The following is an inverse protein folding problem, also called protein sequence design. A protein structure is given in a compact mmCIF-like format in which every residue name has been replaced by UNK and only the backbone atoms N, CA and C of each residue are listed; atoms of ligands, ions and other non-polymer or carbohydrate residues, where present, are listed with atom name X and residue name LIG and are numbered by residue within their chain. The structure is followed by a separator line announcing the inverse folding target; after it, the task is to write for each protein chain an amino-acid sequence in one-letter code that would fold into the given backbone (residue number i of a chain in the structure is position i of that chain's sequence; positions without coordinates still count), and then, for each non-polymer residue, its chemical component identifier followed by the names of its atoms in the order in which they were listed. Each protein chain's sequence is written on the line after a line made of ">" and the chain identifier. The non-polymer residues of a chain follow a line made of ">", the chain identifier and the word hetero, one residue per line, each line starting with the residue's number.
data_IF_982248400674
#
_entry.id   IF_982248400674
#
_cell.length_a   1.000
_cell.length_b   1.000
_cell.length_c   1.000
_cell.angle_alpha   90.00
_cell.angle_beta   90.00
_cell.angle_gamma   90.00
#
_symmetry.space_group_name_H-M   'P 1'
#
loop_
_entity.id
_entity.type
_entity.pdbx_description
1 polymer ?
#
# COMPACT_ATOMS: atom_id res chain seq x y z
N UNK A 1 -6.32 -27.65 -1.04
CA UNK A 1 -5.77 -26.24 -0.23
C UNK A 1 -6.92 -24.95 -0.06
N UNK A 2 -6.94 -24.28 0.82
CA UNK A 2 -7.82 -23.12 1.18
C UNK A 2 -6.96 -21.78 0.30
N UNK A 3 -8.11 -20.84 0.16
CA UNK A 3 -6.69 -19.53 -0.42
C UNK A 3 -7.54 -18.97 0.95
N UNK A 4 -5.85 -18.29 0.92
CA UNK A 4 -6.16 -17.05 2.03
C UNK A 4 -5.93 -15.24 1.58
N UNK A 5 -6.42 -14.71 2.12
CA UNK A 5 -6.49 -12.83 1.64
C UNK A 5 -4.84 -12.78 2.29
N UNK A 6 -4.38 -11.62 1.32
CA UNK A 6 -2.90 -10.96 1.64
C UNK A 6 -3.75 -9.76 1.62
N UNK A 7 -2.70 -8.89 2.04
CA UNK A 7 -2.85 -7.49 2.27
C UNK A 7 -2.47 -6.88 1.16
N UNK A 8 -2.92 -5.47 0.58
CA UNK A 8 -2.99 -4.61 -0.33
C UNK A 8 -1.21 -4.37 -0.65
N UNK A 9 -0.73 -3.79 0.51
CA UNK A 9 0.99 -3.54 0.67
C UNK A 9 1.27 -5.06 0.00
N UNK A 10 1.69 -6.07 0.73
CA UNK A 10 2.29 -7.40 0.11
C UNK A 10 2.04 -7.88 -1.20
N UNK A 11 0.48 -7.70 -1.93
CA UNK A 11 0.53 -8.06 -3.25
C UNK A 11 1.40 -6.98 -4.37
N UNK A 12 0.73 -5.94 -4.13
CA UNK A 12 1.46 -4.86 -4.70
C UNK A 12 3.36 -5.19 -4.99
N UNK A 13 3.51 -5.49 -3.73
CA UNK A 13 5.50 -5.97 -3.94
C UNK A 13 5.19 -6.99 -4.93
N UNK A 14 4.60 -8.07 -4.62
CA UNK A 14 4.28 -9.39 -4.93
C UNK A 14 4.54 -8.96 -6.38
N UNK A 15 3.43 -8.18 -7.42
CA UNK A 15 3.07 -8.09 -8.28
C UNK A 15 4.20 -7.66 -9.06
N UNK A 16 4.56 -6.23 -8.19
CA UNK A 16 6.03 -5.06 -8.62
C UNK A 16 7.68 -6.34 -9.43
N UNK A 17 7.58 -6.95 -8.21
CA UNK A 17 8.83 -8.55 -8.18
C UNK A 17 8.53 -9.42 -9.53
N UNK A 18 7.15 -9.85 -9.42
CA UNK A 18 7.08 -11.24 -10.00
C UNK A 18 6.46 -10.77 -11.72
N UNK A 19 5.30 -9.86 -11.96
CA UNK A 19 4.97 -9.35 -13.32
C UNK A 19 5.96 -9.44 -14.82
N UNK A 20 7.27 -9.04 -14.35
CA UNK A 20 8.70 -9.04 -15.47
C UNK A 20 9.12 -10.46 -15.22
N UNK A 21 9.59 -10.92 -13.99
CA UNK A 21 10.10 -12.19 -14.13
C UNK A 21 9.36 -13.54 -14.20
N UNK A 22 7.79 -13.35 -13.93
CA UNK A 22 8.04 -15.33 -14.34
C UNK A 22 7.49 -15.24 -15.76
N UNK A 23 7.76 -17.02 -15.81
CA UNK A 23 8.19 -17.47 -16.42
C UNK A 23 6.70 -17.34 -17.97
N UNK A 24 7.06 -17.29 -19.02
CA UNK A 24 5.57 -17.34 -19.73
C UNK A 24 4.87 -18.86 -19.78
N UNK A 25 3.77 -18.67 -19.78
CA UNK A 25 2.95 -20.22 -19.58
C UNK A 25 3.03 -21.14 -20.57
N UNK A 26 3.72 -20.24 -22.07
CA UNK A 26 3.44 -20.76 -23.23
C UNK A 26 4.97 -20.90 -23.51
N UNK A 27 6.03 -21.77 -23.94
CA UNK A 27 7.68 -21.41 -23.97
C UNK A 27 7.79 -21.14 -25.42
N UNK A 28 7.03 -20.97 -26.24
CA UNK A 28 6.72 -20.36 -27.68
C UNK A 28 6.49 -18.39 -27.90
N UNK A 29 6.02 -18.39 -26.61
CA UNK A 29 5.41 -16.48 -26.80
C UNK A 29 6.61 -15.92 -26.07
N UNK A 30 7.05 -14.95 -27.14
CA UNK A 30 7.93 -13.75 -26.53
C UNK A 30 6.64 -12.45 -26.62
N UNK A 31 7.74 -12.45 -25.49
CA UNK A 31 6.89 -10.38 -25.08
C UNK A 31 7.38 -9.79 -26.55
N UNK A 32 6.18 -9.33 -27.63
CA UNK A 32 6.52 -8.59 -28.40
C UNK A 32 6.71 -6.58 -28.05
N UNK A 33 7.02 -6.77 -26.74
CA UNK A 33 7.16 -5.13 -26.23
C UNK A 33 7.73 -5.55 -24.96
N UNK A 34 9.14 -4.79 -24.95
CA UNK A 34 10.07 -4.94 -23.15
C UNK A 34 8.91 -4.37 -22.26
N UNK A 35 8.05 -4.98 -21.28
CA UNK A 35 7.24 -4.76 -20.35
C UNK A 35 8.41 -4.47 -18.85
N UNK A 36 7.96 -3.07 -18.46
CA UNK A 36 8.68 -2.91 -17.37
C UNK A 36 8.08 -2.17 -16.41
N UNK A 37 7.64 -3.06 -15.51
CA UNK A 37 6.60 -2.08 -13.95
C UNK A 37 7.43 -0.80 -13.38
N UNK A 38 6.79 -0.05 -13.10
CA UNK A 38 7.26 0.87 -12.65
C UNK A 38 7.57 0.54 -10.78
N UNK A 39 8.49 1.00 -10.31
CA UNK A 39 8.86 1.29 -9.21
C UNK A 39 7.95 0.77 -7.94
N UNK A 40 7.27 0.19 -7.07
CA UNK A 40 5.96 0.13 -6.39
C UNK A 40 6.40 0.98 -5.12
N UNK A 41 5.19 2.55 -5.28
CA UNK A 41 5.65 2.97 -4.21
C UNK A 41 4.70 3.20 -2.87
N UNK A 42 4.67 1.81 -2.42
CA UNK A 42 3.74 1.81 -1.63
C UNK A 42 4.52 1.77 0.26
N UNK A 43 4.39 2.64 1.24
CA UNK A 43 4.53 2.32 2.52
C UNK A 43 3.71 1.98 3.45
N UNK A 44 4.22 1.23 4.57
CA UNK A 44 3.36 0.70 5.32
C UNK A 44 3.35 1.72 6.78
N UNK A 45 2.35 1.96 6.99
CA UNK A 45 2.89 2.19 8.42
C UNK A 45 1.28 1.48 9.60
N UNK A 46 2.23 1.12 10.41
CA UNK A 46 1.71 0.51 11.42
C UNK A 46 0.87 1.52 12.79
N UNK A 47 0.14 1.46 13.59
CA UNK A 47 -0.46 1.81 14.72
C UNK A 47 0.19 0.83 16.36
N UNK A 48 0.73 1.05 17.09
CA UNK A 48 1.20 0.89 18.05
C UNK A 48 0.22 0.67 19.24
N UNK A 49 -1.02 0.03 19.86
CA UNK A 49 -2.26 0.13 20.67
C UNK A 49 -1.38 0.31 22.21
N UNK A 50 0.08 -0.19 22.94
CA UNK A 50 0.80 0.34 23.49
C UNK A 50 1.17 1.83 24.25
N UNK A 51 1.69 2.04 23.05
CA UNK A 51 2.39 3.33 23.47
C UNK A 51 1.66 4.78 22.05
N UNK A 52 0.28 4.40 21.80
CA UNK A 52 -0.22 5.11 20.50
C UNK A 52 0.44 5.82 19.06
N UNK A 53 1.49 5.69 19.24
CA UNK A 53 2.43 5.99 18.21
C UNK A 53 1.64 4.77 16.93
N UNK A 54 2.53 5.62 15.75
CA UNK A 54 2.39 5.17 14.34
C UNK A 54 3.82 4.59 14.08
N UNK A 55 4.61 4.15 12.94
CA UNK A 55 5.40 4.06 12.50
C UNK A 55 6.49 5.06 12.54
N UNK A 56 7.72 5.23 12.79
CA UNK A 56 8.54 6.56 12.41
C UNK A 56 9.37 7.30 11.57
N UNK A 57 9.13 8.25 11.30
CA UNK A 57 9.22 8.90 9.93
C UNK A 57 10.75 8.61 9.32
N UNK A 58 11.59 8.08 10.44
CA UNK A 58 12.72 7.31 10.05
C UNK A 58 12.97 6.22 9.20
N UNK A 59 11.58 5.47 9.38
CA UNK A 59 11.65 4.05 8.75
C UNK A 59 11.03 4.05 7.06
N UNK A 60 10.34 5.45 6.68
CA UNK A 60 9.92 5.52 5.57
C UNK A 60 10.51 6.33 4.55
N UNK A 61 10.41 5.93 3.33
CA UNK A 61 10.61 6.19 2.51
C UNK A 61 10.66 7.29 1.75
N UNK A 62 12.10 8.07 1.03
CA UNK A 62 12.16 9.36 1.22
C UNK A 62 11.47 10.04 0.37
N UNK A 63 10.60 9.23 -0.83
CA UNK A 63 9.68 10.18 -1.60
C UNK A 63 7.97 10.04 -0.78
N UNK A 64 8.06 9.66 0.05
CA UNK A 64 6.48 9.97 0.80
C UNK A 64 6.58 11.62 1.45
N UNK A 65 7.97 12.32 1.32
CA UNK A 65 8.01 13.66 1.49
C UNK A 65 8.05 14.41 1.01
N UNK A 66 7.92 13.95 -0.95
CA UNK A 66 8.18 14.72 -2.01
C UNK A 66 7.13 14.67 -2.67
N UNK A 67 6.31 13.80 -2.48
CA UNK A 67 4.91 13.48 -3.60
C UNK A 67 3.36 13.57 -3.45
N UNK A 68 2.41 14.09 -3.61
CA UNK A 68 0.86 13.43 -3.21
C UNK A 68 1.16 12.28 -3.02
N UNK A 69 0.37 11.75 -2.07
CA UNK A 69 -0.28 10.62 -1.66
C UNK A 69 -1.95 10.45 -1.20
N UNK A 70 -1.84 9.18 -1.46
CA UNK A 70 -3.47 8.52 -0.79
C UNK A 70 -3.23 7.65 0.42
N UNK A 71 -3.40 7.91 1.63
CA UNK A 71 -3.26 7.27 2.21
C UNK A 71 -4.98 6.63 2.59
N UNK A 72 -4.57 5.15 3.51
CA UNK A 72 -5.85 4.39 3.53
C UNK A 72 -5.68 3.25 4.25
N UNK A 73 -6.86 2.60 5.16
CA UNK A 73 -6.27 1.12 5.70
C UNK A 73 -6.34 -0.35 4.97
N UNK A 74 -5.39 -0.88 5.19
CA UNK A 74 -4.83 -2.59 4.85
C UNK A 74 -5.34 -3.33 5.43
N UNK A 75 -6.62 -3.36 5.71
CA UNK A 75 -7.25 -4.33 6.74
C UNK A 75 -8.12 -5.12 6.24
N UNK A 76 -8.44 -5.58 5.09
CA UNK A 76 -9.29 -6.48 4.05
C UNK A 76 -10.35 -5.41 3.89
N UNK A 77 -10.42 -4.81 4.56
CA UNK A 77 -11.83 -3.35 4.02
C UNK A 77 -11.80 -3.10 2.59
N UNK A 78 -13.27 -3.36 2.58
CA UNK A 78 -13.64 -3.25 1.48
C UNK A 78 -14.44 -1.71 1.05
N UNK A 79 -14.74 -1.18 -0.26
CA UNK A 79 -15.52 -0.28 -0.17
C UNK A 79 -14.95 1.21 0.45
N UNK A 80 -13.99 1.30 0.72
CA UNK A 80 -13.15 2.17 1.56
C UNK A 80 -13.17 3.74 1.48
N UNK A 81 -13.45 4.03 -0.36
CA UNK A 81 -13.78 5.20 -0.86
C UNK A 81 -15.62 5.62 -0.40
N UNK A 82 -16.57 4.55 0.02
CA UNK A 82 -17.89 4.91 0.70
C UNK A 82 -18.00 5.23 1.78
N UNK A 83 -17.06 4.51 2.17
CA UNK A 83 -16.80 4.44 4.11
C UNK A 83 -16.12 5.81 4.51
N UNK A 84 -15.85 6.59 3.66
CA UNK A 84 -14.83 8.05 4.13
C UNK A 84 -13.27 7.45 4.65
N UNK A 85 -12.94 6.43 4.03
CA UNK A 85 -11.23 5.37 4.66
C UNK A 85 -10.50 6.01 3.55
N UNK A 86 -10.52 6.96 2.64
CA UNK A 86 -9.79 7.41 1.93
C UNK A 86 -9.54 9.21 1.95
N UNK A 87 -8.11 9.27 2.34
CA UNK A 87 -7.04 10.18 2.48
C UNK A 87 -6.49 10.52 0.77
N UNK A 88 -7.06 11.63 0.19
CA UNK A 88 -6.41 11.29 -1.13
C UNK A 88 -5.73 13.27 -1.47
N UNK A 89 -5.21 12.85 -1.91
CA UNK A 89 -3.93 14.33 -2.68
C UNK A 89 -3.20 15.35 -1.60
N UNK A 90 -2.99 13.80 -0.65
CA UNK A 90 -2.30 14.74 0.65
C UNK A 90 -1.05 14.77 0.49
N UNK A 91 -0.56 15.60 1.59
CA UNK A 91 0.87 15.82 1.59
C UNK A 91 1.29 14.88 3.01
N UNK A 92 2.60 14.20 3.17
CA UNK A 92 2.90 13.37 4.18
C UNK A 92 2.08 13.95 5.52
N UNK A 93 2.64 14.88 5.95
CA UNK A 93 1.99 15.68 7.36
C UNK A 93 0.54 15.82 7.31
N UNK A 94 -0.21 15.86 6.72
CA UNK A 94 -1.61 16.00 6.17
C UNK A 94 -2.32 14.60 6.37
N UNK A 95 -1.19 13.64 5.83
CA UNK A 95 -1.85 11.80 6.07
C UNK A 95 -1.50 11.25 6.91
N UNK A 96 -0.06 11.90 7.90
CA UNK A 96 -0.37 11.45 9.04
C UNK A 96 -1.02 11.71 10.41
N UNK A 97 -1.29 13.09 10.04
CA UNK A 97 -2.75 13.70 11.15
C UNK A 97 -3.92 12.89 10.90
N UNK A 98 -4.32 12.41 9.59
CA UNK A 98 -5.18 11.92 9.19
C UNK A 98 -5.53 10.31 9.65
N UNK A 99 -3.57 9.97 9.76
CA UNK A 99 -3.88 8.35 9.93
C UNK A 99 -3.94 8.37 11.63
N UNK A 100 -3.04 9.40 12.42
CA UNK A 100 -3.56 9.60 14.01
C UNK A 100 -4.65 9.53 14.58
N UNK A 101 -5.69 10.22 13.96
CA UNK A 101 -6.57 10.74 14.32
C UNK A 101 -7.83 9.94 14.23
N UNK A 102 -7.39 8.51 13.40
CA UNK A 102 -8.60 7.33 12.81
C UNK A 102 -7.84 6.19 13.53
N UNK A 103 -6.65 5.19 13.28
CA UNK A 103 -5.55 4.70 14.15
C UNK A 103 -6.18 3.91 15.25
N UNK A 104 -6.36 2.91 15.23
CA UNK A 104 -6.99 2.78 16.82
C UNK A 104 -8.29 2.63 17.04
N UNK A 105 -9.13 3.28 16.36
CA UNK A 105 -10.86 3.53 16.80
C UNK A 105 -11.81 2.73 15.83
N UNK A 106 -13.15 2.59 16.34
CA UNK A 106 -13.90 1.55 15.38
C UNK A 106 -14.33 2.02 14.45
N UNK A 107 -14.32 2.22 12.90
CA UNK A 107 -15.21 2.40 12.17
C UNK A 107 -16.48 2.06 12.01
N UNK A 108 -17.35 2.64 11.81
CA UNK A 108 -18.91 2.66 11.86
C UNK A 108 -19.44 2.19 10.47
#
# INVERSE_FOLDING_TARGET
>A
MSSKAIREYDAKLLLAYWLERAPSVDPSWQLGTKFAFPAPKVAQVAWDPETNAITPDTQLPSWVYTTKLVAKPDQLIKRRGKAGLLALNKTWDEAKEWIQTRAGKPQK
#
